data_IF_800052184493
#
_entry.id   IF_800052184493
#
_cell.length_a   1.000
_cell.length_b   1.000
_cell.length_c   1.000
_cell.angle_alpha   90.00
_cell.angle_beta   90.00
_cell.angle_gamma   90.00
#
_symmetry.space_group_name_H-M   'P 1'
#
loop_
_entity.id
_entity.type
_entity.pdbx_description
1 polymer ?
#
# COMPACT_ATOMS: atom_id res chain seq x y z
N UNK A 1 -11.27 7.62 6.19
CA UNK A 1 -10.26 8.13 5.29
C UNK A 1 -8.98 8.29 6.06
N UNK A 2 -7.73 8.81 5.25
CA UNK A 2 -6.61 8.59 5.23
C UNK A 2 -6.00 7.28 5.70
N UNK A 3 -6.99 5.88 5.39
CA UNK A 3 -6.09 4.42 5.24
C UNK A 3 -4.90 4.15 4.55
N UNK A 4 -4.07 3.35 4.98
CA UNK A 4 -3.34 3.33 3.57
C UNK A 4 -3.48 1.84 2.86
N UNK A 5 -4.37 1.20 2.96
CA UNK A 5 -5.31 0.39 2.51
C UNK A 5 -6.75 0.55 1.77
N UNK A 6 -7.09 1.57 1.83
CA UNK A 6 -8.37 2.59 1.53
C UNK A 6 -8.08 2.61 0.01
N UNK A 7 -8.41 2.14 -1.07
CA UNK A 7 -8.31 2.73 -2.42
C UNK A 7 -9.71 3.74 -3.38
N UNK A 8 -10.33 4.11 -2.27
CA UNK A 8 -11.18 5.38 -2.17
C UNK A 8 -10.60 6.57 -2.13
N UNK A 9 -10.96 7.54 -2.83
CA UNK A 9 -10.78 9.03 -3.38
C UNK A 9 -10.37 9.68 -1.67
N UNK A 10 -10.28 9.29 -0.35
CA UNK A 10 -9.83 9.59 0.73
C UNK A 10 -8.93 8.85 1.25
N UNK A 11 -8.76 7.82 0.99
CA UNK A 11 -7.57 7.01 1.26
C UNK A 11 -6.32 7.43 0.85
N UNK A 12 -5.25 6.44 1.49
CA UNK A 12 -3.80 7.23 1.02
C UNK A 12 -3.03 5.70 0.41
N UNK A 13 -3.68 5.04 -0.50
CA UNK A 13 -3.09 3.57 -0.94
C UNK A 13 -2.12 3.80 -2.02
N UNK A 14 -2.25 5.24 -2.63
CA UNK A 14 -1.35 5.70 -3.60
C UNK A 14 0.44 5.83 -3.22
N UNK A 15 0.03 6.73 -1.77
CA UNK A 15 1.58 6.96 -1.35
C UNK A 15 1.97 5.68 -0.76
N UNK A 16 0.88 4.64 -0.31
CA UNK A 16 1.56 3.52 0.29
C UNK A 16 2.23 3.16 -0.99
N UNK A 17 1.70 2.89 -1.96
CA UNK A 17 2.03 2.26 -3.15
C UNK A 17 3.62 2.52 -3.81
N UNK A 18 3.56 3.73 -3.39
CA UNK A 18 5.15 4.73 -3.69
C UNK A 18 6.31 4.31 -2.62
N UNK A 19 5.74 4.34 -1.47
CA UNK A 19 6.60 4.01 -0.41
C UNK A 19 6.94 2.29 -0.61
N UNK A 20 5.80 1.53 -0.82
CA UNK A 20 6.55 -0.07 -1.03
C UNK A 20 7.39 0.09 -2.25
N UNK A 21 7.17 0.72 -2.95
CA UNK A 21 7.78 0.40 -4.65
C UNK A 21 9.39 0.80 -4.56
N UNK A 22 9.41 2.02 -3.37
CA UNK A 22 10.75 1.89 -3.11
C UNK A 22 11.39 1.12 -2.59
N UNK A 23 12.75 0.54 -2.83
CA UNK A 23 13.80 -0.34 -1.86
C UNK A 23 13.66 0.26 -0.84
N UNK A 24 13.95 1.43 -0.28
CA UNK A 24 14.10 2.31 0.95
C UNK A 24 12.92 2.12 1.52
N UNK A 25 11.70 1.90 1.04
CA UNK A 25 10.59 2.73 1.78
C UNK A 25 9.99 1.90 2.44
N UNK A 26 9.14 2.19 4.08
CA UNK A 26 8.92 1.33 4.94
C UNK A 26 7.57 1.56 5.08
N UNK A 27 6.30 0.59 5.37
CA UNK A 27 5.09 1.34 6.16
C UNK A 27 5.62 0.26 7.76
N UNK A 28 5.35 0.92 8.31
CA UNK A 28 5.41 1.04 9.52
C UNK A 28 4.18 0.78 10.30
N UNK A 29 3.59 -0.04 11.17
CA UNK A 29 2.56 -0.71 12.05
C UNK A 29 2.65 -0.21 13.52
N UNK A 30 4.31 -0.37 13.93
CA UNK A 30 4.44 0.33 15.32
C UNK A 30 5.73 0.72 15.47
N UNK A 31 5.51 1.85 16.30
CA UNK A 31 6.62 2.64 16.49
C UNK A 31 7.97 2.33 16.70
N UNK A 32 8.06 0.89 16.78
CA UNK A 32 9.44 0.36 16.67
C UNK A 32 10.45 0.02 15.90
N UNK A 33 9.22 0.92 14.30
CA UNK A 33 10.32 0.78 13.17
C UNK A 33 11.37 2.22 13.32
N UNK A 34 10.84 2.56 14.03
CA UNK A 34 11.76 3.76 14.31
C UNK A 34 13.15 3.67 14.71
N UNK A 35 13.54 2.46 15.68
CA UNK A 35 14.61 2.30 15.78
C UNK A 35 15.27 1.69 14.60
N UNK A 36 14.86 1.23 13.81
CA UNK A 36 15.55 0.45 12.29
C UNK A 36 16.15 0.93 11.33
N UNK A 37 15.55 2.77 11.95
CA UNK A 37 16.03 3.68 10.67
C UNK A 37 17.44 4.12 10.86
N UNK A 38 18.20 4.73 9.70
CA UNK A 38 19.21 5.40 10.14
C UNK A 38 18.16 6.83 10.03
N UNK A 39 18.42 8.00 11.18
CA UNK A 39 17.34 8.72 11.12
C UNK A 39 17.87 10.20 10.52
N UNK A 40 18.91 10.21 10.56
CA UNK A 40 19.94 11.47 9.57
C UNK A 40 19.37 11.26 8.01
N UNK A 41 18.86 10.04 7.35
CA UNK A 41 18.77 9.79 5.89
C UNK A 41 17.18 9.27 5.96
N UNK A 42 16.48 9.66 6.45
CA UNK A 42 14.96 9.09 6.59
C UNK A 42 14.32 10.28 7.10
N UNK A 43 13.05 10.46 5.82
CA UNK A 43 11.65 11.12 5.93
C UNK A 43 10.72 9.89 6.71
N UNK A 44 10.14 10.41 7.90
CA UNK A 44 9.49 10.11 8.37
C UNK A 44 7.64 10.43 8.18
N UNK A 45 6.61 10.15 7.75
CA UNK A 45 5.41 10.82 7.48
C UNK A 45 4.22 9.91 8.74
N UNK A 46 4.11 11.18 9.54
CA UNK A 46 2.78 10.76 10.12
C UNK A 46 1.16 11.04 9.82
N UNK A 47 0.44 10.74 8.93
CA UNK A 47 -0.49 11.70 8.30
C UNK A 47 -2.12 11.22 9.13
N UNK A 48 -2.61 12.23 9.70
CA UNK A 48 -3.88 12.00 10.67
C UNK A 48 -4.00 10.91 11.48
N UNK A 49 -3.06 10.97 12.54
CA UNK A 49 -3.52 10.10 13.99
C UNK A 49 -4.69 10.00 14.27
N UNK A 50 -5.39 9.03 14.64
CA UNK A 50 -6.79 8.51 14.99
C UNK A 50 -6.47 8.18 16.30
N UNK A 51 -5.22 8.31 16.96
CA UNK A 51 -4.91 7.97 18.34
C UNK A 51 -3.65 8.41 19.20
N UNK A 52 -3.91 8.99 20.40
CA UNK A 52 -2.22 9.06 20.97
C UNK A 52 -1.31 8.30 21.18
N UNK A 53 0.02 8.71 20.83
CA UNK A 53 1.12 7.96 21.15
C UNK A 53 0.74 7.51 22.22
N UNK A 54 1.20 6.11 23.09
CA UNK A 54 1.90 6.10 24.14
C UNK A 54 3.45 6.78 24.45
N UNK A 55 3.11 6.68 25.82
CA UNK A 55 5.08 7.54 26.10
C UNK A 55 5.98 6.62 25.46
N UNK A 56 6.28 5.66 25.54
CA UNK A 56 7.17 4.80 24.78
C UNK A 56 7.34 5.11 23.46
N UNK A 57 6.63 4.82 22.68
CA UNK A 57 5.91 5.58 20.92
C UNK A 57 6.93 7.09 21.07
N UNK A 58 6.06 8.00 21.67
CA UNK A 58 6.72 9.61 21.57
C UNK A 58 8.48 9.36 21.91
N UNK A 59 8.73 8.75 22.70
CA UNK A 59 10.12 9.15 23.02
C UNK A 59 10.97 8.19 21.98
N UNK A 60 10.54 7.40 20.88
CA UNK A 60 11.29 6.47 19.61
C UNK A 60 11.08 7.83 18.73
N UNK A 61 9.61 8.48 18.58
CA UNK A 61 10.01 9.26 17.26
C UNK A 61 11.02 10.49 17.94
N UNK A 62 10.86 11.05 18.67
CA UNK A 62 11.23 12.08 19.79
C UNK A 62 12.87 11.71 19.35
N UNK A 63 13.74 10.16 19.96
CA UNK A 63 15.09 10.56 19.45
C UNK A 63 15.22 10.22 18.15
N UNK A 64 14.19 9.95 17.65
CA UNK A 64 14.11 9.79 15.73
C UNK A 64 15.06 11.14 15.24
N UNK A 65 13.83 12.05 15.71
CA UNK A 65 14.12 13.49 15.49
C UNK A 65 15.32 14.21 16.06
N UNK A 66 15.55 14.06 16.84
CA UNK A 66 17.16 14.20 18.03
C UNK A 66 18.34 13.81 17.29
N UNK A 67 18.21 12.52 16.50
CA UNK A 67 19.16 12.16 15.78
C UNK A 67 19.91 12.46 14.49
N UNK A 68 18.73 13.50 14.10
CA UNK A 68 18.74 14.20 12.87
C UNK A 68 17.78 13.15 11.69
N UNK A 69 16.60 13.09 12.21
CA UNK A 69 15.34 12.42 10.89
C UNK A 69 14.55 14.07 10.93
N UNK A 70 14.14 13.34 10.12
CA UNK A 70 12.88 14.17 9.42
C UNK A 70 11.26 13.63 9.46
N UNK A 71 10.47 14.14 10.88
CA UNK A 71 9.59 14.02 10.87
C UNK A 71 8.41 15.04 10.07
N UNK A 72 7.06 14.45 8.94
CA UNK A 72 6.24 15.27 8.71
C UNK A 72 5.04 14.90 9.24
N UNK A 73 4.38 15.55 10.12
CA UNK A 73 2.98 15.52 10.37
C UNK A 73 1.91 16.41 9.84
N UNK A 74 1.16 15.90 9.50
CA UNK A 74 -0.20 16.24 8.82
C UNK A 74 -1.44 15.98 9.71
N UNK A 75 -2.27 16.84 10.04
CA UNK A 75 -3.45 16.62 10.76
C UNK A 75 -4.24 17.95 10.55
N UNK A 76 -5.69 17.94 11.03
CA UNK A 76 -6.22 18.92 10.58
C UNK A 76 -6.94 19.67 12.14
N UNK A 77 -8.02 19.09 12.21
CA UNK A 77 -8.63 18.84 13.83
C UNK A 77 -8.71 18.09 14.83
N UNK A 78 -7.76 17.35 14.48
CA UNK A 78 -7.42 16.19 15.59
C UNK A 78 -6.10 16.57 16.83
N UNK A 79 -6.77 16.08 17.92
CA UNK A 79 -5.67 16.86 18.99
C UNK A 79 -4.47 15.93 18.61
N UNK A 80 -4.23 14.69 18.11
CA UNK A 80 -3.66 13.89 18.17
C UNK A 80 -2.35 14.30 17.35
N UNK A 81 -2.21 15.12 16.31
CA UNK A 81 -0.99 15.65 15.52
C UNK A 81 -0.32 17.36 16.66
N UNK A 82 -0.71 17.71 17.36
CA UNK A 82 -0.60 18.54 18.52
C UNK A 82 0.38 17.67 19.48
N UNK A 83 -0.45 16.47 20.00
CA UNK A 83 0.02 16.31 21.21
C UNK A 83 1.38 15.68 20.39
N UNK A 84 1.42 15.01 19.47
CA UNK A 84 2.77 14.81 18.68
C UNK A 84 4.30 15.68 18.47
N UNK A 85 3.74 16.72 17.84
CA UNK A 85 4.32 17.68 17.82
C UNK A 85 5.01 18.91 19.08
N UNK A 86 3.97 18.34 19.59
CA UNK A 86 4.39 18.45 21.62
C UNK A 86 5.46 18.07 22.39
N UNK A 87 5.47 16.82 22.21
CA UNK A 87 6.17 15.18 22.86
C UNK A 87 7.53 15.41 22.01
N UNK A 88 7.64 15.66 20.44
CA UNK A 88 8.86 15.89 19.86
C UNK A 88 9.99 17.03 20.21
N UNK A 89 8.96 17.91 20.47
CA UNK A 89 9.44 19.52 21.06
C UNK A 89 9.39 20.27 19.87
N UNK A 90 8.36 20.25 19.39
CA UNK A 90 8.07 21.42 18.12
C UNK A 90 7.30 22.36 18.96
N UNK A 91 7.36 23.81 18.06
CA UNK A 91 6.63 24.75 18.66
C UNK A 91 5.44 24.78 17.82
N UNK A 92 5.36 24.54 16.44
CA UNK A 92 4.79 24.41 15.83
C UNK A 92 3.05 23.89 16.04
N UNK A 93 1.72 24.27 15.71
CA UNK A 93 0.70 23.63 16.35
C UNK A 93 -0.83 24.06 15.34
N UNK A 94 -1.34 23.19 15.34
CA UNK A 94 -2.48 23.20 14.51
C UNK A 94 -3.78 24.04 14.90
N UNK A 95 -4.39 24.84 14.46
CA UNK A 95 -5.49 25.75 14.96
C UNK A 95 -6.31 24.84 15.39
N UNK A 96 -7.06 24.06 14.29
CA UNK A 96 -8.66 23.10 14.66
C UNK A 96 -9.40 23.90 13.74
N UNK A 97 -9.72 24.85 13.53
CA UNK A 97 -10.83 25.92 12.58
C UNK A 97 -10.35 25.43 11.60
N UNK A 98 -11.47 25.83 10.72
CA UNK A 98 -11.96 25.52 9.39
C UNK A 98 -11.30 26.66 8.56
N UNK A 99 -9.90 26.21 7.75
CA UNK A 99 -9.55 27.43 6.40
C UNK A 99 -10.51 27.46 5.21
N UNK A 100 -10.77 28.68 5.05
CA UNK A 100 -11.17 29.20 4.02
C UNK A 100 -10.93 30.33 2.81
N UNK A 101 -10.95 30.05 1.73
CA UNK A 101 -10.29 31.93 0.81
C UNK A 101 -11.93 31.34 -0.19
N UNK A 102 -12.77 33.06 -0.17
CA UNK A 102 -13.74 32.82 -1.32
C UNK A 102 -12.97 33.27 -2.39
N UNK A 103 -11.63 33.86 -2.55
CA UNK A 103 -11.31 33.49 -3.82
C UNK A 103 -10.26 33.14 -4.83
N UNK A 104 -9.39 32.35 -3.69
CA UNK A 104 -8.62 31.37 -4.09
C UNK A 104 -8.79 30.10 -3.69
N UNK A 105 -9.74 29.07 -4.68
CA UNK A 105 -9.68 27.60 -3.94
C UNK A 105 -10.07 26.97 -5.44
N UNK A 106 -10.07 25.50 -5.06
CA UNK A 106 -10.12 24.59 -6.55
C UNK A 106 -11.24 24.18 -6.99
N UNK A 107 -12.24 23.89 -5.74
CA UNK A 107 -13.98 24.13 -6.42
C UNK A 107 -14.81 24.49 -5.27
N UNK A 108 -14.75 24.82 -3.96
CA UNK A 108 -15.15 25.11 -3.23
C UNK A 108 -14.07 26.32 -1.70
N UNK A 109 -14.87 27.40 -0.98
CA UNK A 109 -14.26 28.00 -0.61
C UNK A 109 -13.60 27.12 0.23
N UNK A 110 -14.00 26.23 1.08
CA UNK A 110 -13.18 24.97 1.56
C UNK A 110 -11.92 24.09 1.18
N UNK A 111 -11.86 24.28 -0.12
CA UNK A 111 -10.78 23.79 -0.62
C UNK A 111 -9.97 25.17 -1.47
N UNK A 112 -9.03 25.83 -0.19
CA UNK A 112 -8.01 26.48 -0.41
C UNK A 112 -7.34 26.19 -1.44
N UNK A 113 -6.32 26.93 -1.93
CA UNK A 113 -5.28 27.01 -2.92
C UNK A 113 -4.00 28.01 -2.06
N UNK A 114 -3.18 27.52 -1.39
CA UNK A 114 -2.05 27.91 -0.93
C UNK A 114 -0.88 28.65 -1.93
N UNK A 115 -0.76 29.84 -2.44
CA UNK A 115 0.21 30.38 -2.85
C UNK A 115 1.19 31.01 -3.07
N UNK A 116 1.41 31.10 -1.42
CA UNK A 116 2.26 32.28 -1.45
C UNK A 116 3.73 30.82 -0.48
N UNK A 117 4.61 30.28 -1.96
CA UNK A 117 5.18 29.29 -1.52
C UNK A 117 6.41 29.82 -1.46
N UNK A 118 7.03 29.69 -0.32
CA UNK A 118 8.55 29.84 0.10
C UNK A 118 10.06 29.34 -0.62
N UNK A 119 10.84 29.63 -1.12
CA UNK A 119 11.67 28.51 -1.51
C UNK A 119 12.34 27.71 -0.47
N UNK A 120 12.80 26.28 -0.74
CA UNK A 120 12.92 25.37 0.57
C UNK A 120 13.27 24.41 -0.12
N UNK A 121 14.30 23.37 0.64
CA UNK A 121 14.65 22.07 0.43
C UNK A 121 12.66 21.49 -0.27
N UNK A 122 12.22 21.26 0.87
CA UNK A 122 11.10 21.00 0.74
C UNK A 122 9.95 20.99 -0.14
N UNK A 123 9.89 22.45 -0.99
CA UNK A 123 9.38 22.95 -1.96
C UNK A 123 9.69 23.39 -3.45
N UNK A 124 11.00 22.22 -3.50
CA UNK A 124 11.44 22.46 -5.12
C UNK A 124 10.36 22.35 -5.95
N UNK A 125 10.12 22.95 -6.79
CA UNK A 125 9.17 22.49 -8.17
C UNK A 125 8.06 22.80 -7.73
N UNK A 126 7.39 23.56 -6.27
CA UNK A 126 6.16 23.67 -6.11
C UNK A 126 5.56 24.54 -5.98
N UNK A 127 4.83 25.33 -6.91
CA UNK A 127 4.17 26.76 -6.93
C UNK A 127 3.33 27.15 -6.42
N UNK A 128 2.18 26.18 -5.71
CA UNK A 128 0.84 26.26 -4.93
C UNK A 128 0.61 24.97 -4.09
N UNK A 129 -0.28 24.45 -3.03
CA UNK A 129 -0.70 23.84 -2.69
C UNK A 129 -2.26 23.80 -2.69
N UNK A 130 -3.01 22.81 -3.39
CA UNK A 130 -4.32 22.59 -3.27
C UNK A 130 -4.79 22.07 -2.06
N UNK A 131 -5.97 22.38 -0.72
CA UNK A 131 -5.80 21.83 -0.32
C UNK A 131 -7.30 21.62 -0.05
N UNK A 132 -7.92 20.81 1.06
CA UNK A 132 -9.38 19.86 1.09
C UNK A 132 -9.75 20.08 2.47
N UNK A 133 -10.61 21.06 2.95
CA UNK A 133 -10.47 21.10 4.72
C UNK A 133 -9.80 21.34 5.66
N UNK A 134 -8.80 22.38 5.24
CA UNK A 134 -7.51 22.49 5.81
C UNK A 134 -7.62 23.05 7.07
N UNK A 135 -7.41 23.08 8.04
CA UNK A 135 -6.57 24.34 9.05
C UNK A 135 -5.77 25.35 9.04
N UNK A 136 -4.95 26.17 10.10
CA UNK A 136 -3.91 27.03 9.81
C UNK A 136 -2.65 26.08 10.71
N UNK A 137 -1.53 26.60 10.24
CA UNK A 137 -0.39 26.29 11.26
C UNK A 137 -0.21 27.47 12.03
N UNK A 138 -0.22 27.52 13.87
CA UNK A 138 0.29 28.85 14.16
C UNK A 138 1.60 27.92 14.20
N UNK A 139 2.84 28.70 13.76
CA UNK A 139 4.16 28.52 13.96
C UNK A 139 5.28 28.48 14.67
N UNK A 140 4.98 29.13 15.83
CA UNK A 140 5.83 29.40 16.80
C UNK A 140 6.99 29.78 16.36
N UNK A 141 8.33 28.90 16.56
CA UNK A 141 9.57 29.57 16.47
C UNK A 141 9.86 28.76 14.88
N UNK A 142 8.62 27.86 14.04
CA UNK A 142 8.98 27.16 12.81
C UNK A 142 8.37 28.51 11.54
N UNK A 143 9.70 27.97 10.45
CA UNK A 143 9.56 28.51 9.62
C UNK A 143 8.60 28.19 8.45
N UNK A 144 7.57 29.56 8.63
CA UNK A 144 6.78 29.17 7.27
C UNK A 144 7.77 28.90 5.97
N UNK A 145 7.06 28.23 5.35
CA UNK A 145 7.07 27.17 4.23
C UNK A 145 6.10 27.81 3.24
N UNK A 146 4.82 27.37 3.29
CA UNK A 146 3.61 27.64 2.24
C UNK A 146 2.51 28.47 3.29
N UNK A 147 2.09 29.15 2.74
CA UNK A 147 0.85 30.46 3.54
C UNK A 147 -0.33 30.17 1.62
N UNK A 148 -1.42 30.66 2.88
CA UNK A 148 -2.56 31.06 1.62
C UNK A 148 -2.42 32.43 1.54
N UNK A 149 -3.37 32.83 0.59
CA UNK A 149 -3.56 34.13 -0.17
C UNK A 149 -3.46 34.94 0.96
N UNK A 150 -3.60 36.67 1.00
CA UNK A 150 -4.30 37.43 1.98
C UNK A 150 -5.16 37.57 2.43
N UNK A 151 -6.32 36.84 1.54
CA UNK A 151 -7.51 37.34 2.06
C UNK A 151 -8.22 36.06 2.09
N UNK A 152 -7.45 34.73 3.04
CA UNK A 152 -7.81 33.52 3.36
C UNK A 152 -8.35 33.88 4.95
N UNK A 153 -9.25 32.91 5.61
CA UNK A 153 -9.68 33.32 6.82
C UNK A 153 -9.81 31.88 6.99
N UNK A 154 -10.13 32.17 8.68
CA UNK A 154 -10.75 30.95 9.70
C UNK A 154 -11.72 30.80 9.92
N UNK A 155 -12.67 30.11 9.65
CA UNK A 155 -14.39 30.10 9.90
C UNK A 155 -14.71 29.59 11.82
N UNK A 156 -13.90 30.58 12.27
CA UNK A 156 -14.20 30.14 13.52
C UNK A 156 -15.26 30.05 14.54
N UNK A 157 -16.76 30.87 13.30
CA UNK A 157 -18.05 30.92 14.17
C UNK A 157 -18.99 29.65 12.91
N UNK A 158 -17.88 28.90 12.42
CA UNK A 158 -18.77 27.86 11.86
C UNK A 158 -19.95 28.34 10.76
N UNK A 159 -19.83 29.87 9.95
CA UNK A 159 -21.03 30.03 9.60
C UNK A 159 -21.32 30.04 8.85
N UNK A 160 -19.56 28.81 7.70
CA UNK A 160 -20.19 28.63 6.51
C UNK A 160 -19.92 29.57 5.45
N UNK A 161 -19.50 31.03 6.10
CA UNK A 161 -19.38 32.22 4.62
C UNK A 161 -18.37 33.58 5.37
N UNK A 162 -17.59 33.98 4.84
CA UNK A 162 -17.16 35.47 5.15
C UNK A 162 -18.08 36.03 5.78
N UNK A 163 -17.91 36.35 7.23
CA UNK A 163 -18.73 37.12 8.15
C UNK A 163 -17.48 38.60 8.36
N UNK A 164 -18.18 39.84 9.04
CA UNK A 164 -17.35 40.71 9.46
C UNK A 164 -16.78 40.51 10.70
N UNK A 165 -16.71 39.71 11.55
CA UNK A 165 -15.85 39.08 12.74
C UNK A 165 -14.90 38.21 12.40
N UNK A 166 -14.52 37.55 11.02
CA UNK A 166 -13.78 36.66 10.60
C UNK A 166 -11.98 38.14 10.21
N UNK A 167 -11.36 37.48 10.98
CA UNK A 167 -10.08 37.93 10.48
C UNK A 167 -9.45 37.53 8.84
N UNK A 168 -9.09 38.05 7.91
CA UNK A 168 -8.56 38.25 6.56
C UNK A 168 -7.62 38.16 6.60
N UNK A 169 -6.28 37.24 6.28
CA UNK A 169 -5.02 36.91 6.52
C UNK A 169 -4.34 35.95 5.91
N UNK A 170 -3.05 35.81 5.68
CA UNK A 170 -2.05 35.04 5.37
C UNK A 170 -2.34 33.67 6.61
N UNK A 171 -2.57 32.65 5.95
CA UNK A 171 -2.59 31.48 7.35
C UNK A 171 -1.35 30.56 6.88
N UNK A 172 -0.49 30.70 7.64
CA UNK A 172 0.67 29.09 7.37
C UNK A 172 -0.32 27.60 7.40
N UNK A 173 0.30 27.28 6.37
CA UNK A 173 -0.36 25.71 6.02
C UNK A 173 0.68 24.61 5.89
N UNK A 174 2.20 25.24 6.18
CA UNK A 174 3.20 24.23 5.88
C UNK A 174 4.10 24.90 6.78
N UNK A 175 4.75 24.54 7.63
CA UNK A 175 6.04 24.91 8.98
C UNK A 175 6.96 23.95 8.44
N UNK A 176 8.21 24.25 8.72
CA UNK A 176 9.53 23.59 8.96
C UNK A 176 10.47 24.08 10.39
N UNK A 177 10.35 23.16 11.02
CA UNK A 177 11.27 23.84 12.16
C UNK A 177 12.30 22.51 12.92
N UNK A 178 13.44 23.40 13.07
CA UNK A 178 14.52 22.28 13.36
C UNK A 178 14.23 22.16 15.04
N UNK A 179 14.46 20.52 15.59
CA UNK A 179 14.32 20.02 16.77
C UNK A 179 15.56 19.37 16.95
N UNK A 180 16.22 19.39 17.67
CA UNK A 180 17.60 18.55 17.78
C UNK A 180 18.12 19.03 16.77
N UNK A 181 18.59 17.66 16.21
CA UNK A 181 19.42 17.59 15.26
C UNK A 181 18.59 17.24 13.71
N UNK A 182 17.42 17.57 13.94
CA UNK A 182 16.35 17.00 12.98
C UNK A 182 15.36 18.08 12.40
N UNK A 183 14.46 17.88 12.04
CA UNK A 183 13.52 18.54 11.51
C UNK A 183 12.40 18.15 11.73
N UNK A 184 11.40 19.08 11.81
CA UNK A 184 9.66 18.49 12.35
C UNK A 184 9.20 19.84 11.04
N UNK A 185 8.57 18.94 10.04
CA UNK A 185 7.24 19.62 9.39
C UNK A 185 6.31 19.21 9.40
N UNK A 186 4.63 20.32 9.58
CA UNK A 186 3.24 20.47 9.87
C UNK A 186 3.25 20.63 9.04
N UNK A 187 2.05 19.98 8.53
CA UNK A 187 1.31 19.70 7.31
C UNK A 187 -0.29 20.56 7.60
N UNK A 188 -0.93 21.31 7.43
CA UNK A 188 -2.24 21.95 8.04
C UNK A 188 -3.51 20.97 7.67
N UNK A 189 -3.20 20.17 6.28
CA UNK A 189 -4.21 19.26 5.76
C UNK A 189 -3.16 17.73 5.45
N UNK A 190 -4.37 16.64 6.16
CA UNK A 190 -3.50 15.53 5.64
C UNK A 190 -4.10 14.95 4.15
N UNK A 191 -5.53 15.86 4.18
CA UNK A 191 -5.61 15.54 2.70
C UNK A 191 -4.78 15.82 1.52
N UNK A 192 -3.88 16.33 1.75
CA UNK A 192 -2.92 16.35 0.53
C UNK A 192 -2.45 15.55 0.29
N UNK A 193 -2.09 14.51 0.82
CA UNK A 193 -1.85 12.79 0.90
C UNK A 193 -2.56 12.02 0.18
N UNK A 194 -4.18 12.38 0.46
CA UNK A 194 -5.06 11.45 -0.23
C UNK A 194 -4.97 11.13 -1.74
N UNK A 195 -5.49 9.73 -1.96
CA UNK A 195 -5.78 9.57 -3.38
C UNK A 195 -6.45 10.37 -4.44
N UNK A 196 -7.55 11.39 -4.09
CA UNK A 196 -8.12 12.73 -5.18
C UNK A 196 -6.98 13.52 -5.08
N UNK A 197 -6.22 14.33 -3.85
CA UNK A 197 -5.59 15.45 -3.37
C UNK A 197 -4.38 14.91 -4.23
N UNK A 198 -3.55 14.10 -4.30
CA UNK A 198 -1.86 13.65 -4.72
C UNK A 198 -2.65 13.65 -5.74
N UNK A 199 -3.36 13.54 -7.00
CA UNK A 199 -3.72 14.14 -8.48
C UNK A 199 -3.70 15.44 -8.69
N UNK A 200 -3.60 15.78 -8.00
CA UNK A 200 -3.12 17.57 -7.96
C UNK A 200 -1.67 17.74 -8.48
N UNK A 201 -1.54 18.74 -9.38
CA UNK A 201 0.37 18.28 -9.95
C UNK A 201 1.11 18.86 -8.89
N UNK A 202 1.08 20.25 -7.81
CA UNK A 202 1.91 20.48 -7.08
C UNK A 202 1.83 20.03 -5.78
N UNK A 203 0.43 18.97 -5.56
CA UNK A 203 0.25 18.26 -4.56
C UNK A 203 1.46 17.16 -4.72
N UNK A 204 1.64 16.59 -5.59
CA UNK A 204 2.34 15.35 -6.21
C UNK A 204 3.61 16.17 -5.74
N UNK A 205 3.90 16.63 -6.64
CA UNK A 205 5.46 17.74 -6.49
C UNK A 205 5.88 17.96 -4.51
N UNK A 206 4.81 18.19 -4.26
CA UNK A 206 5.03 18.32 -2.94
C UNK A 206 5.50 17.28 -2.16
N UNK A 207 4.55 15.82 -2.18
CA UNK A 207 4.96 14.94 -1.48
C UNK A 207 6.22 13.91 -2.40
N UNK A 208 6.37 14.50 -3.30
CA UNK A 208 7.72 13.83 -3.93
C UNK A 208 8.84 14.25 -3.77
N UNK A 209 8.85 15.92 -3.35
CA UNK A 209 10.21 16.69 -3.00
C UNK A 209 9.96 16.50 -1.30
N UNK A 210 9.05 16.29 -0.49
CA UNK A 210 8.90 15.21 0.92
C UNK A 210 10.10 14.12 0.81
N UNK A 211 9.47 13.59 0.23
CA UNK A 211 10.10 12.31 0.18
C UNK A 211 11.73 11.81 -0.42
N UNK A 212 11.82 13.00 -1.54
CA UNK A 212 13.29 13.06 -1.88
C UNK A 212 13.84 13.71 -1.32
N UNK A 213 14.07 14.38 0.05
CA UNK A 213 14.83 15.01 0.83
C UNK A 213 15.68 14.36 1.47
N UNK A 214 15.49 12.73 1.50
CA UNK A 214 16.03 11.67 2.00
C UNK A 214 16.22 10.43 1.63
N UNK A 215 17.19 9.69 1.79
CA UNK A 215 17.20 8.46 1.09
C UNK A 215 16.26 7.07 1.22
N UNK A 216 15.86 7.15 2.71
CA UNK A 216 14.67 6.23 2.87
C UNK A 216 13.21 7.25 3.43
N UNK A 217 12.40 6.62 3.38
CA UNK A 217 10.89 6.78 3.27
C UNK A 217 10.16 6.01 4.71
N UNK A 218 9.64 6.44 5.50
CA UNK A 218 8.43 5.60 6.59
C UNK A 218 7.33 6.07 6.80
N UNK A 219 6.39 5.39 6.16
CA UNK A 219 5.20 6.17 6.51
C UNK A 219 4.47 5.36 7.94
N UNK A 220 3.95 6.03 8.82
CA UNK A 220 3.81 5.91 9.92
C UNK A 220 2.24 5.63 10.25
N UNK A 221 1.79 4.02 10.28
CA UNK A 221 0.45 4.03 10.53
C UNK A 221 0.15 3.20 11.94
N UNK A 222 1.16 3.19 12.66
CA UNK A 222 0.91 3.12 13.82
C UNK A 222 -0.02 3.96 14.70
N UNK A 223 -0.91 4.65 14.47
CA UNK A 223 -1.79 5.35 15.14
C UNK A 223 -2.23 5.77 14.26
N UNK A 224 -3.25 5.08 13.30
CA UNK A 224 -3.88 5.21 12.26
C UNK A 224 -5.14 3.05 12.70
N UNK A 225 -6.42 3.76 12.74
CA UNK A 225 -7.72 2.88 13.57
C UNK A 225 -7.61 2.00 12.90
N UNK A 226 -8.30 0.87 13.12
CA UNK A 226 -8.11 -1.04 12.77
C UNK A 226 -7.61 -1.33 11.30
N UNK A 227 -6.69 -1.54 11.00
CA UNK A 227 -6.19 -1.90 10.06
C UNK A 227 -6.99 -3.71 9.24
N UNK A 228 -6.97 -3.44 7.86
CA UNK A 228 -7.82 -4.51 7.83
C UNK A 228 -6.90 -5.78 7.88
N UNK A 229 -6.76 -6.82 8.75
CA UNK A 229 -6.69 -8.09 9.17
C UNK A 229 -5.92 -8.49 7.77
N UNK A 230 -6.37 -8.69 6.76
CA UNK A 230 -5.70 -9.28 5.62
C UNK A 230 -5.32 -8.34 4.84
N UNK A 231 -4.74 -7.11 5.13
CA UNK A 231 -3.70 -6.39 4.49
C UNK A 231 -2.75 -6.10 5.54
N UNK A 232 -2.75 -6.46 6.72
CA UNK A 232 -1.58 -6.57 8.01
C UNK A 232 -0.87 -8.71 7.34
N UNK A 233 -1.49 -9.15 7.76
CA UNK A 233 -1.23 -10.28 7.11
C UNK A 233 -0.26 -10.49 5.83
N UNK A 234 -0.89 -9.80 4.83
CA UNK A 234 0.21 -9.45 3.50
C UNK A 234 1.31 -8.60 3.72
N UNK A 235 1.29 -7.68 4.34
CA UNK A 235 2.79 -7.13 4.68
C UNK A 235 3.39 -7.74 4.85
N UNK A 236 2.81 -8.31 6.25
CA UNK A 236 3.94 -9.01 7.05
C UNK A 236 4.45 -10.47 6.37
N UNK A 237 3.61 -10.86 5.79
CA UNK A 237 3.73 -11.95 4.55
C UNK A 237 4.96 -11.39 3.84
N UNK A 238 4.64 -10.36 3.01
CA UNK A 238 6.15 -9.68 1.87
C UNK A 238 7.05 -9.15 2.99
N UNK A 239 7.54 -8.80 3.92
CA UNK A 239 8.82 -8.43 5.06
C UNK A 239 9.40 -9.53 5.84
N UNK A 240 8.31 -10.68 5.55
CA UNK A 240 9.27 -11.64 6.63
C UNK A 240 10.04 -12.95 5.76
N UNK A 241 10.66 -13.25 5.18
CA UNK A 241 11.06 -14.19 4.40
C UNK A 241 11.01 -15.85 5.04
N UNK A 242 10.71 -15.96 6.82
CA UNK A 242 10.25 -17.27 7.16
C UNK A 242 8.37 -17.47 6.68
N UNK A 243 7.67 -16.28 6.73
CA UNK A 243 6.55 -15.82 6.53
C UNK A 243 6.27 -16.62 4.77
N UNK A 244 7.05 -16.30 4.16
CA UNK A 244 6.95 -16.33 2.19
C UNK A 244 7.13 -17.97 2.61
N UNK A 245 8.09 -18.15 3.38
CA UNK A 245 8.61 -19.86 3.17
C UNK A 245 7.73 -20.94 3.67
N UNK A 246 7.21 -20.70 4.56
CA UNK A 246 5.86 -21.19 5.04
C UNK A 246 4.79 -21.36 4.60
N UNK A 247 4.49 -19.95 3.77
CA UNK A 247 3.30 -19.85 2.51
C UNK A 247 3.55 -20.66 1.82
N UNK A 248 4.69 -20.47 1.00
CA UNK A 248 5.52 -21.82 -0.05
C UNK A 248 5.36 -22.70 0.19
N UNK A 249 5.38 -23.61 1.79
CA UNK A 249 5.53 -24.88 1.56
C UNK A 249 3.67 -25.46 2.34
N UNK A 250 3.00 -24.40 2.54
CA UNK A 250 1.65 -24.53 2.72
C UNK A 250 0.97 -24.93 1.00
N UNK A 251 1.42 -23.61 0.52
CA UNK A 251 0.69 -24.35 -0.98
C UNK A 251 1.53 -25.49 -1.93
N UNK A 252 2.52 -26.18 -1.73
CA UNK A 252 2.95 -27.05 -2.20
C UNK A 252 2.11 -28.31 -1.47
N UNK A 253 1.73 -28.28 0.02
CA UNK A 253 1.51 -29.57 0.52
C UNK A 253 -0.48 -29.59 0.80
N UNK A 254 -0.66 -28.24 0.16
CA UNK A 254 -2.18 -27.98 -0.28
C UNK A 254 -2.13 -29.05 -1.79
N UNK A 255 -1.26 -28.49 -2.59
CA UNK A 255 -1.53 -28.94 -4.15
C UNK A 255 -1.21 -30.36 -4.10
N UNK A 256 -0.27 -31.10 -3.08
CA UNK A 256 0.26 -32.64 -3.10
C UNK A 256 -1.02 -33.36 -2.53
N UNK A 257 -1.78 -32.64 -1.47
CA UNK A 257 -2.86 -33.39 -0.88
C UNK A 257 -3.92 -33.30 -2.32
N UNK A 258 -4.31 -32.17 -2.23
CA UNK A 258 -5.41 -32.55 -3.63
C UNK A 258 -4.74 -33.24 -5.00
N UNK A 259 -3.81 -33.69 -5.19
CA UNK A 259 -3.06 -34.45 -6.14
C UNK A 259 -3.29 -35.78 -5.82
N UNK A 260 -2.65 -35.90 -4.83
CA UNK A 260 -2.79 -37.57 -3.74
C UNK A 260 -4.19 -37.78 -3.86
N UNK A 261 -5.38 -36.96 -3.01
CA UNK A 261 -6.79 -37.42 -2.76
C UNK A 261 -7.57 -37.59 -3.79
N UNK A 262 -7.39 -36.97 -4.86
CA UNK A 262 -8.62 -37.18 -6.02
C UNK A 262 -7.87 -38.40 -7.09
N UNK A 263 -9.22 -39.56 -7.02
CA UNK A 263 -8.33 -40.58 -7.99
C UNK A 263 -8.27 -40.15 -9.44
N UNK A 264 -8.58 -39.86 -10.08
CA UNK A 264 -8.92 -38.77 -11.58
C UNK A 264 -7.24 -38.33 -12.08
N UNK A 265 -6.64 -37.29 -10.74
CA UNK A 265 -5.52 -36.87 -10.99
C UNK A 265 -3.92 -37.36 -11.06
N UNK A 266 -3.95 -38.31 -11.28
CA UNK A 266 -2.41 -39.34 -11.67
C UNK A 266 -1.97 -38.52 -13.27
N UNK A 267 -3.02 -38.27 -14.44
CA UNK A 267 -2.99 -38.15 -15.71
C UNK A 267 -2.77 -36.63 -15.89
N UNK A 268 -4.12 -35.73 -14.98
CA UNK A 268 -4.25 -34.53 -15.63
C UNK A 268 -3.39 -33.70 -14.73
N UNK A 269 -2.72 -34.13 -13.69
CA UNK A 269 -1.66 -33.27 -12.54
C UNK A 269 -0.19 -33.50 -13.24
N UNK A 270 0.12 -34.86 -14.21
CA UNK A 270 1.21 -34.97 -14.35
C UNK A 270 1.47 -34.09 -16.07
N UNK A 271 0.41 -33.73 -16.62
CA UNK A 271 0.41 -33.20 -17.89
C UNK A 271 0.60 -31.78 -17.44
N UNK A 272 0.11 -30.86 -16.72
CA UNK A 272 0.06 -29.77 -16.43
C UNK A 272 1.73 -29.33 -15.62
N UNK A 273 2.24 -29.91 -14.65
CA UNK A 273 3.74 -30.03 -14.51
C UNK A 273 4.67 -30.01 -15.33
N UNK A 274 4.80 -31.10 -16.09
CA UNK A 274 5.49 -31.25 -17.91
C UNK A 274 5.37 -29.50 -18.55
N UNK A 275 4.46 -29.01 -18.76
CA UNK A 275 4.18 -27.86 -19.37
C UNK A 275 4.42 -26.80 -18.21
N UNK A 276 4.41 -26.69 -17.06
CA UNK A 276 4.76 -25.46 -16.45
C UNK A 276 6.45 -25.23 -16.13
N UNK A 277 7.06 -26.29 -16.05
CA UNK A 277 8.67 -26.29 -15.74
C UNK A 277 9.60 -26.26 -16.84
N UNK A 278 10.22 -25.21 -17.58
CA UNK A 278 10.99 -24.98 -18.44
C UNK A 278 11.99 -26.22 -18.39
N UNK A 279 12.62 -26.54 -19.92
CA UNK A 279 13.60 -27.84 -19.94
C UNK A 279 14.56 -27.28 -19.14
N UNK A 280 15.37 -26.12 -19.61
CA UNK A 280 16.45 -26.12 -18.92
C UNK A 280 16.21 -26.24 -17.00
N UNK A 281 14.99 -25.91 -16.68
CA UNK A 281 15.04 -26.51 -15.05
C UNK A 281 14.71 -27.96 -14.63
N UNK A 282 14.25 -28.42 -15.65
CA UNK A 282 14.13 -30.39 -15.72
C UNK A 282 15.27 -30.97 -15.28
N UNK A 283 17.13 -30.45 -15.71
CA UNK A 283 18.06 -31.17 -15.94
C UNK A 283 18.61 -30.91 -15.04
N UNK A 284 18.15 -29.83 -14.06
CA UNK A 284 18.98 -29.66 -12.36
C UNK A 284 17.93 -30.19 -11.47
N UNK A 285 16.57 -31.33 -12.36
CA UNK A 285 15.92 -31.99 -10.65
C UNK A 285 16.55 -33.23 -9.95
N UNK A 286 16.58 -33.36 -9.08
CA UNK A 286 16.84 -34.62 -8.40
C UNK A 286 16.32 -35.89 -9.28
N UNK A 287 17.14 -36.53 -8.75
CA UNK A 287 16.51 -38.12 -10.80
C UNK A 287 15.34 -38.44 -9.80
N UNK A 288 14.62 -38.71 -8.88
CA UNK A 288 13.45 -39.37 -8.92
C UNK A 288 12.47 -38.20 -8.92
N UNK A 289 12.77 -37.16 -8.96
CA UNK A 289 11.10 -36.38 -9.48
C UNK A 289 11.89 -36.37 -11.64
N UNK A 290 12.67 -36.64 -12.27
CA UNK A 290 12.72 -36.53 -13.45
C UNK A 290 12.24 -37.80 -13.77
N UNK A 291 12.33 -39.20 -13.12
CA UNK A 291 11.92 -40.22 -13.17
C UNK A 291 10.55 -39.53 -13.30
N UNK A 292 9.21 -39.14 -12.39
CA UNK A 292 8.40 -39.36 -11.66
C UNK A 292 7.55 -38.28 -13.37
N UNK A 293 8.82 -37.65 -14.11
CA UNK A 293 8.29 -36.92 -15.11
C UNK A 293 8.09 -37.86 -15.98
N UNK A 294 9.25 -38.21 -16.80
CA UNK A 294 9.26 -39.18 -17.79
C UNK A 294 8.46 -40.20 -17.86
N UNK A 295 8.18 -40.87 -16.32
CA UNK A 295 6.90 -41.90 -17.00
C UNK A 295 5.57 -41.51 -17.12
N UNK A 296 5.39 -39.61 -17.20
CA UNK A 296 3.94 -39.12 -17.59
C UNK A 296 3.86 -39.25 -19.13
N UNK A 297 5.05 -39.48 -20.20
CA UNK A 297 4.42 -39.45 -21.65
C UNK A 297 4.51 -40.98 -22.43
N UNK A 298 4.07 -41.79 -22.35
CA UNK A 298 3.42 -42.77 -22.14
C UNK A 298 2.06 -43.02 -22.30
N UNK A 299 0.79 -42.91 -22.82
CA UNK A 299 -0.79 -43.06 -22.85
C UNK A 299 -0.83 -44.78 -22.94
N UNK A 300 -0.75 -45.24 -21.50
CA UNK A 300 -1.07 -46.66 -21.71
C UNK A 300 -2.86 -46.39 -21.41
N UNK A 301 -3.31 -46.24 -22.94
CA UNK A 301 -5.35 -46.82 -22.36
C UNK A 301 -5.38 -48.15 -22.32
N UNK A 302 -5.47 -47.94 -20.91
CA UNK A 302 -6.20 -49.92 -20.47
C UNK A 302 -7.87 -50.32 -21.26
N UNK A 303 -7.19 -50.80 -21.96
CA UNK A 303 -8.54 -50.98 -23.02
C UNK A 303 -9.47 -52.43 -21.86
N UNK A 304 -8.95 -52.53 -20.85
CA UNK A 304 -10.05 -53.67 -20.53
C UNK A 304 -10.50 -52.64 -19.51
N UNK A 305 -10.02 -51.60 -18.76
CA UNK A 305 -11.00 -50.87 -17.90
C UNK A 305 -11.56 -49.82 -18.54
N UNK A 306 -11.50 -49.55 -19.73
CA UNK A 306 -12.80 -49.00 -20.66
C UNK A 306 -13.98 -50.16 -20.81
N UNK A 307 -13.33 -51.32 -21.36
CA UNK A 307 -14.82 -52.49 -21.58
C UNK A 307 -15.51 -52.82 -20.40
N UNK A 308 -14.82 -52.64 -19.74
CA UNK A 308 -14.95 -53.10 -17.53
C UNK A 308 -16.53 -51.72 -17.50
N UNK A 309 -16.11 -50.52 -18.21
CA UNK A 309 -16.68 -49.46 -17.72
C UNK A 309 -18.02 -48.95 -18.52
N UNK A 310 -18.08 -49.86 -20.06
CA UNK A 310 -18.83 -49.94 -21.13
C UNK A 310 -20.11 -50.58 -20.27
N UNK A 311 -19.20 -51.82 -19.86
CA UNK A 311 -19.98 -53.25 -19.31
C UNK A 311 -21.04 -52.72 -18.70
N UNK A 312 -20.71 -51.99 -17.23
CA UNK A 312 -20.95 -51.37 -16.28
C UNK A 312 -22.54 -50.37 -16.61
N UNK A 313 -21.82 -49.83 -17.38
CA UNK A 313 -22.93 -48.55 -17.59
C UNK A 313 -24.04 -48.99 -19.07
N UNK A 314 -24.21 -49.85 -19.56
CA UNK A 314 -24.83 -50.26 -20.47
C UNK A 314 -24.82 -52.34 -20.62
N UNK A 315 -25.59 -52.78 -19.21
CA UNK A 315 -25.77 -53.97 -19.26
C UNK A 315 -26.36 -54.99 -20.25
N UNK A 316 -27.27 -54.23 -21.02
CA UNK A 316 -28.40 -54.58 -21.86
C UNK A 316 -27.63 -54.56 -23.41
N UNK A 317 -26.71 -53.92 -23.25
CA UNK A 317 -26.05 -54.40 -24.65
C UNK A 317 -25.30 -55.04 -25.02
N UNK A 318 -25.67 -55.76 -26.54
CA UNK A 318 -24.58 -56.91 -26.98
C UNK A 318 -23.24 -56.74 -27.21
N UNK A 319 -22.59 -57.41 -26.94
CA UNK A 319 -21.20 -57.70 -26.79
C UNK A 319 -20.44 -56.63 -28.12
N UNK A 320 -20.85 -57.68 -29.33
CA UNK A 320 -20.45 -56.31 -30.48
C UNK A 320 -20.90 -55.05 -30.53
N UNK A 321 -22.11 -54.56 -30.42
CA UNK A 321 -22.05 -53.11 -30.07
C UNK A 321 -20.75 -52.14 -29.61
N UNK A 322 -20.92 -52.88 -28.08
CA UNK A 322 -19.36 -52.48 -27.23
C UNK A 322 -18.40 -52.45 -27.59
N UNK A 323 -17.72 -53.16 -28.66
CA UNK A 323 -16.16 -53.46 -29.13
C UNK A 323 -16.55 -52.38 -30.32
N UNK A 324 -17.58 -52.40 -30.58
CA UNK A 324 -17.84 -50.99 -32.05
C UNK A 324 -17.51 -49.50 -31.58
N UNK A 325 -18.42 -49.40 -30.12
CA UNK A 325 -18.28 -47.73 -29.87
C UNK A 325 -16.83 -47.80 -29.34
N UNK A 326 -16.10 -49.15 -28.50
CA UNK A 326 -14.66 -49.18 -28.45
C UNK A 326 -13.84 -48.72 -29.37
N UNK A 327 -13.75 -49.56 -30.63
CA UNK A 327 -13.14 -49.11 -31.99
C UNK A 327 -13.52 -47.76 -32.06
N UNK A 328 -14.45 -46.96 -32.19
CA UNK A 328 -14.95 -45.57 -32.97
C UNK A 328 -14.13 -44.77 -31.67
N UNK A 329 -13.99 -45.32 -30.50
CA UNK A 329 -13.45 -44.08 -29.54
C UNK A 329 -11.63 -44.20 -29.59
N UNK A 330 -11.47 -45.19 -30.15
CA UNK A 330 -10.24 -45.21 -30.20
C UNK A 330 -9.04 -44.67 -31.59
N UNK A 331 -10.49 -44.55 -32.61
CA UNK A 331 -10.16 -44.52 -34.37
C UNK A 331 -10.20 -42.59 -34.05
N UNK A 332 -10.96 -42.29 -33.28
CA UNK A 332 -10.88 -40.60 -32.99
C UNK A 332 -9.83 -39.86 -32.57
N UNK A 333 -9.12 -40.81 -31.16
CA UNK A 333 -8.20 -40.25 -30.96
C UNK A 333 -7.22 -40.25 -31.75
N UNK A 334 -6.80 -41.25 -33.12
CA UNK A 334 -5.81 -40.84 -34.02
C UNK A 334 -6.07 -39.78 -35.00
N UNK A 335 -7.16 -39.31 -34.88
CA UNK A 335 -7.34 -37.90 -36.21
C UNK A 335 -6.89 -36.84 -35.51
N UNK A 336 -6.67 -36.85 -34.16
CA UNK A 336 -6.36 -35.12 -33.69
C UNK A 336 -4.76 -34.77 -33.73
N UNK A 337 -4.13 -35.84 -34.06
CA UNK A 337 -2.65 -36.05 -34.04
C UNK A 337 -1.77 -35.55 -35.51
N UNK A 338 -2.68 -35.80 -36.68
CA UNK A 338 -1.99 -35.47 -38.07
C UNK A 338 -2.53 -34.01 -38.56
N UNK A 339 -2.71 -32.96 -37.87
CA UNK A 339 -3.22 -31.44 -37.98
C UNK A 339 -2.34 -30.56 -37.13
N UNK A 340 -1.25 -30.84 -36.75
CA UNK A 340 -0.49 -29.29 -36.60
C UNK A 340 1.23 -29.47 -37.19
#
# INVERSE_FOLDING_TARGET
>A
AFGAYNPAWDGTSELREQVVEDPNGTVALESTAYAETTPATTTAFVIAPTTSYTPADTARIEAFVDAGGTLVVADDYGPHGNELLQAVGATARFDGDQLRDEQYYYRAPTLPVATNVSTSPYTEGVDQLTLNGATAVTPGSARVIVATSSIAYLDRNQTGSLTPEDELGRYPVVTAETVGNGTVIAVSDPSVFINAMAAQPDNQAFTTQLQATNTHVVLDYSQTGPQPVLAVARLQVQTTPLAQLGLGLIGVGVTWSVVWSWPATPVIGRRLLSRVIPAAVQSRLPPWLSDLISMADEPRIDRDAIRASLAARYPDSERETRDRVMTAVLSSDTRETDHE
#
